data_IF_877011395219
#
_entry.id   IF_877011395219
#
_cell.length_a   1.000
_cell.length_b   1.000
_cell.length_c   1.000
_cell.angle_alpha   90.00
_cell.angle_beta   90.00
_cell.angle_gamma   90.00
#
_symmetry.space_group_name_H-M   'P 1'
#
loop_
_entity.id
_entity.type
_entity.pdbx_description
1 polymer ?
#
# COMPACT_ATOMS: atom_id res chain seq x y z
N UNK A 1 -23.85 -2.61 -10.45
CA UNK A 1 -22.65 -3.35 -10.24
C UNK A 1 -22.15 -4.51 -11.47
N UNK A 2 -21.17 -4.10 -12.12
CA UNK A 2 -20.40 -4.92 -12.92
C UNK A 2 -19.60 -5.77 -12.15
N UNK A 3 -19.22 -6.81 -12.87
CA UNK A 3 -18.52 -8.29 -11.86
C UNK A 3 -16.65 -7.72 -12.26
N UNK A 4 -15.86 -7.84 -11.56
CA UNK A 4 -14.69 -7.47 -11.38
C UNK A 4 -13.88 -8.66 -11.04
N UNK A 5 -14.55 -9.86 -12.05
CA UNK A 5 -13.29 -11.09 -11.53
C UNK A 5 -12.26 -11.23 -12.51
N UNK A 6 -10.98 -11.02 -12.21
CA UNK A 6 -9.93 -12.24 -13.47
C UNK A 6 -10.84 -13.47 -13.52
N UNK A 7 -11.25 -14.14 -14.67
CA UNK A 7 -11.54 -15.06 -15.03
C UNK A 7 -9.83 -15.85 -16.01
N UNK A 8 -9.07 -17.16 -15.55
CA UNK A 8 -8.38 -17.20 -16.58
C UNK A 8 -9.42 -18.63 -17.35
N UNK A 9 -9.92 -18.27 -18.61
CA UNK A 9 -10.16 -19.33 -19.09
C UNK A 9 -9.31 -20.01 -20.73
N UNK A 10 -8.76 -21.16 -20.53
CA UNK A 10 -8.66 -21.70 -22.02
C UNK A 10 -7.73 -21.38 -23.02
N UNK A 11 -6.94 -21.77 -23.27
CA UNK A 11 -5.81 -21.60 -24.26
C UNK A 11 -6.93 -21.49 -25.97
N UNK A 12 -6.66 -20.32 -26.74
CA UNK A 12 -7.40 -20.40 -27.87
C UNK A 12 -7.87 -19.01 -28.13
N UNK A 13 -7.33 -18.41 -28.84
CA UNK A 13 -7.41 -16.96 -29.74
C UNK A 13 -8.66 -16.25 -30.03
N UNK A 14 -9.16 -15.77 -28.61
CA UNK A 14 -10.02 -14.46 -28.66
C UNK A 14 -10.38 -14.67 -27.49
N UNK A 15 -9.96 -14.01 -26.43
CA UNK A 15 -10.67 -14.05 -24.57
C UNK A 15 -11.31 -12.73 -24.32
N UNK A 16 -12.78 -12.73 -24.79
CA UNK A 16 -13.72 -11.60 -24.02
C UNK A 16 -14.16 -11.91 -22.83
N UNK A 17 -13.94 -10.64 -22.31
CA UNK A 17 -14.01 -10.68 -20.61
C UNK A 17 -15.82 -10.80 -20.38
N UNK A 18 -16.72 -11.86 -19.34
CA UNK A 18 -17.85 -11.54 -18.90
C UNK A 18 -18.31 -11.39 -18.20
N UNK A 19 -19.29 -10.56 -17.41
CA UNK A 19 -20.02 -9.92 -16.76
C UNK A 19 -20.90 -10.71 -15.87
N UNK A 20 -21.27 -11.17 -14.81
CA UNK A 20 -22.23 -11.82 -14.24
C UNK A 20 -22.66 -11.35 -12.68
N UNK A 21 -23.89 -10.72 -12.50
CA UNK A 21 -24.49 -10.66 -11.06
C UNK A 21 -25.44 -11.59 -10.33
N UNK A 22 -24.93 -11.81 -9.09
CA UNK A 22 -25.57 -12.67 -8.56
C UNK A 22 -25.87 -12.35 -6.79
N UNK A 23 -27.12 -11.87 -6.41
CA UNK A 23 -27.17 -11.57 -5.01
C UNK A 23 -27.62 -12.48 -3.98
N UNK A 24 -27.74 -12.18 -2.49
CA UNK A 24 -28.59 -12.46 -1.29
C UNK A 24 -28.31 -14.02 -1.04
N UNK A 25 -28.84 -13.81 0.52
CA UNK A 25 -29.02 -14.79 1.91
C UNK A 25 -27.70 -14.97 2.39
N UNK A 26 -27.96 -14.34 3.81
CA UNK A 26 -28.92 -14.09 5.33
C UNK A 26 -28.99 -15.05 6.38
N UNK A 27 -28.69 -14.31 7.48
CA UNK A 27 -29.49 -15.16 8.90
C UNK A 27 -28.07 -14.62 9.90
N UNK A 28 -28.53 -14.37 10.93
CA UNK A 28 -28.60 -14.10 12.54
C UNK A 28 -27.06 -14.51 13.29
N UNK A 29 -27.12 -13.82 13.84
CA UNK A 29 -26.64 -14.25 15.53
C UNK A 29 -25.52 -13.81 16.45
N UNK A 30 -25.75 -13.05 17.46
CA UNK A 30 -24.92 -12.92 18.42
C UNK A 30 -23.39 -12.23 19.09
N UNK A 31 -23.92 -11.37 19.89
CA UNK A 31 -22.40 -11.31 20.87
C UNK A 31 -21.17 -10.69 20.83
N UNK A 32 -20.70 -9.27 21.10
CA UNK A 32 -20.51 -8.52 22.37
C UNK A 32 -18.83 -8.90 22.47
N UNK A 33 -17.98 -7.66 22.36
CA UNK A 33 -17.53 -6.82 23.24
C UNK A 33 -16.03 -7.17 23.68
N UNK A 34 -15.08 -6.48 24.02
CA UNK A 34 -14.47 -5.09 24.07
C UNK A 34 -12.91 -5.15 23.29
N UNK A 35 -12.55 -3.30 23.36
CA UNK A 35 -11.13 -3.07 23.73
C UNK A 35 -10.56 -2.28 22.63
N UNK A 36 -10.47 -1.16 23.39
CA UNK A 36 -9.56 0.11 22.01
C UNK A 36 -8.14 0.70 23.68
N UNK A 37 -7.35 1.13 22.66
CA UNK A 37 -6.41 1.86 22.99
C UNK A 37 -5.97 2.39 21.27
N UNK A 38 -4.94 3.74 21.75
CA UNK A 38 -5.36 4.84 21.09
C UNK A 38 -4.29 5.30 20.00
N UNK A 39 -4.78 6.12 18.93
CA UNK A 39 -4.05 6.69 17.94
C UNK A 39 -2.76 7.48 18.97
N UNK A 40 -1.57 7.88 17.64
CA UNK A 40 -0.88 9.10 17.51
C UNK A 40 -0.60 9.20 16.22
N UNK A 41 -0.93 10.42 15.88
CA UNK A 41 -0.67 10.51 14.83
C UNK A 41 0.84 11.37 15.03
N UNK A 42 1.75 11.16 13.53
CA UNK A 42 2.93 11.57 13.93
C UNK A 42 3.41 11.92 12.28
N UNK A 43 4.01 12.95 11.63
CA UNK A 43 4.22 13.35 10.49
C UNK A 43 5.41 12.62 10.18
N UNK A 44 5.70 12.06 9.34
CA UNK A 44 7.09 11.11 8.80
C UNK A 44 7.23 11.53 7.44
N UNK A 45 8.88 12.27 7.16
CA UNK A 45 9.22 11.64 6.32
C UNK A 45 10.48 10.95 6.32
N UNK A 46 10.02 10.08 5.31
CA UNK A 46 11.11 8.93 5.18
C UNK A 46 12.21 9.18 4.98
N UNK A 47 13.42 8.42 5.37
CA UNK A 47 14.64 8.31 4.56
C UNK A 47 14.97 6.87 4.47
N UNK A 48 16.66 6.31 3.58
CA UNK A 48 16.49 5.33 2.99
C UNK A 48 17.60 4.52 3.65
N UNK A 49 17.56 3.46 3.37
CA UNK A 49 18.86 2.23 3.31
C UNK A 49 18.78 1.44 2.17
N UNK A 50 19.44 0.83 1.05
CA UNK A 50 19.67 -0.26 0.16
C UNK A 50 20.44 -1.58 0.56
N UNK A 51 19.87 -2.37 -0.03
CA UNK A 51 21.29 -3.79 -0.42
C UNK A 51 21.23 -3.90 -1.73
N UNK A 52 22.59 -4.37 -1.70
CA UNK A 52 22.82 -5.64 -3.23
C UNK A 52 23.38 -6.70 -2.48
N UNK A 53 22.25 -7.56 -3.24
CA UNK A 53 22.75 -8.91 -3.22
C UNK A 53 23.94 -9.25 -4.19
N UNK A 54 24.82 -9.76 -3.41
CA UNK A 54 26.08 -10.47 -3.68
C UNK A 54 26.95 -9.19 -3.81
N UNK A 55 27.82 -9.26 -2.08
CA UNK A 55 29.10 -9.00 -2.49
C UNK A 55 29.77 -8.46 -1.19
N UNK A 56 30.84 -9.05 -0.40
CA UNK A 56 31.35 -8.67 0.74
C UNK A 56 32.16 -7.44 0.66
N UNK A 57 32.29 -6.91 2.10
CA UNK A 57 32.59 -6.25 1.99
C UNK A 57 34.28 -5.47 1.87
N UNK A 58 35.07 -4.63 0.82
CA UNK A 58 35.81 -3.92 1.67
C UNK A 58 36.57 -2.83 0.89
N UNK A 59 36.67 -1.46 1.76
CA UNK A 59 36.93 -0.10 1.23
C UNK A 59 35.79 0.39 0.84
N UNK A 60 35.76 1.78 1.87
CA UNK A 60 35.37 2.99 0.86
C UNK A 60 36.45 4.17 1.79
N UNK A 61 37.00 5.20 1.07
CA UNK A 61 36.94 6.32 1.87
C UNK A 61 36.37 7.48 1.19
N UNK A 62 35.69 8.22 1.73
CA UNK A 62 35.51 9.86 1.23
C UNK A 62 35.10 9.71 0.49
N UNK A 63 33.13 10.16 0.55
CA UNK A 63 32.04 10.61 -0.39
C UNK A 63 32.89 11.38 -1.90
N UNK A 64 32.92 10.42 -2.81
CA UNK A 64 33.03 11.31 -3.98
C UNK A 64 31.86 10.37 -4.83
N UNK A 65 31.49 11.94 -5.78
CA UNK A 65 30.54 11.04 -6.70
C UNK A 65 31.73 10.88 -7.84
N UNK A 66 31.95 9.47 -7.99
CA UNK A 66 33.25 8.79 -8.90
C UNK A 66 32.38 7.24 -8.61
N UNK A 67 31.69 7.14 -9.95
CA UNK A 67 31.33 5.89 -10.27
C UNK A 67 32.30 4.85 -10.11
N UNK A 68 32.20 3.93 -8.91
CA UNK A 68 33.05 2.97 -8.67
C UNK A 68 32.91 1.92 -9.88
N UNK A 69 34.54 2.01 -10.50
CA UNK A 69 34.54 1.00 -11.57
C UNK A 69 34.35 -0.57 -11.73
N UNK A 70 33.22 -1.03 -11.66
CA UNK A 70 32.61 -1.84 -11.32
C UNK A 70 31.43 -1.98 -11.27
N UNK A 71 30.48 -1.43 -12.14
CA UNK A 71 29.02 -1.00 -12.32
C UNK A 71 28.19 -1.66 -11.68
N UNK A 72 27.90 -1.55 -10.10
CA UNK A 72 26.83 -2.36 -9.71
C UNK A 72 25.00 -1.63 -10.09
N UNK A 73 24.80 -2.59 -11.76
CA UNK A 73 23.61 -2.08 -12.31
C UNK A 73 22.29 -2.23 -11.43
N UNK A 74 21.93 -1.40 -10.97
CA UNK A 74 20.71 -0.97 -9.99
C UNK A 74 19.42 -2.08 -10.89
N UNK A 75 18.83 -3.28 -10.54
CA UNK A 75 18.18 -3.36 -12.02
C UNK A 75 16.20 -2.97 -11.22
N UNK A 76 16.19 -2.86 -10.16
CA UNK A 76 15.17 -2.39 -9.71
C UNK A 76 15.16 -1.27 -8.18
N UNK A 77 13.81 -0.29 -8.58
CA UNK A 77 13.92 0.42 -7.58
C UNK A 77 12.84 0.87 -7.04
N UNK A 78 12.43 0.11 -5.72
CA UNK A 78 11.10 0.22 -4.92
C UNK A 78 10.52 1.29 -4.25
N UNK A 79 9.72 2.26 -3.93
CA UNK A 79 9.12 3.61 -3.96
C UNK A 79 7.75 3.21 -3.82
N UNK A 80 7.32 4.58 -2.46
CA UNK A 80 6.08 4.60 -1.70
C UNK A 80 5.67 5.48 -2.77
N UNK A 81 4.39 4.84 -4.10
CA UNK A 81 3.57 6.08 -4.64
C UNK A 81 3.80 7.44 -4.50
N UNK A 82 4.89 8.16 -4.71
CA UNK A 82 5.42 9.31 -4.54
C UNK A 82 5.66 10.40 -5.45
N UNK A 83 5.27 11.00 -5.99
CA UNK A 83 5.58 12.00 -7.14
C UNK A 83 7.39 12.85 -7.04
N UNK A 84 7.70 13.21 -5.84
CA UNK A 84 8.55 13.97 -5.46
C UNK A 84 9.75 12.92 -5.38
N UNK A 85 9.76 11.46 -4.76
CA UNK A 85 10.95 10.28 -4.59
C UNK A 85 10.79 9.67 -6.31
N UNK A 86 9.80 9.40 -7.40
CA UNK A 86 10.17 9.18 -8.57
C UNK A 86 10.86 10.41 -9.30
N UNK A 87 10.87 11.29 -9.02
CA UNK A 87 11.60 13.05 -9.51
C UNK A 87 13.34 12.70 -9.31
N UNK A 88 13.28 12.23 -8.16
CA UNK A 88 14.46 11.39 -7.25
C UNK A 88 15.36 10.51 -7.72
N UNK A 89 14.66 9.58 -8.21
CA UNK A 89 14.90 7.90 -9.06
C UNK A 89 15.18 8.61 -10.50
N UNK A 90 14.14 9.07 -11.19
CA UNK A 90 14.49 9.58 -12.59
C UNK A 90 15.69 10.06 -12.71
N UNK A 91 16.49 11.16 -11.98
CA UNK A 91 17.50 11.44 -12.12
C UNK A 91 18.98 11.19 -10.95
N UNK A 92 18.57 10.22 -10.36
CA UNK A 92 19.82 9.85 -9.62
C UNK A 92 19.91 8.35 -10.32
N UNK A 93 19.04 6.97 -10.46
CA UNK A 93 19.24 5.92 -10.93
C UNK A 93 17.86 5.77 -12.33
N UNK A 94 18.48 6.52 -13.26
CA UNK A 94 17.41 6.75 -14.69
C UNK A 94 17.58 5.04 -15.12
N UNK A 95 18.76 4.12 -14.82
CA UNK A 95 18.70 2.72 -15.29
C UNK A 95 18.03 2.03 -14.72
N UNK A 96 17.53 2.19 -13.54
CA UNK A 96 17.11 1.41 -12.71
C UNK A 96 15.21 1.09 -12.82
N UNK A 97 14.98 0.57 -12.78
CA UNK A 97 13.44 0.14 -13.15
C UNK A 97 13.06 0.39 -11.81
N UNK A 98 11.86 1.22 -11.61
CA UNK A 98 11.18 1.86 -10.62
C UNK A 98 9.62 0.49 -10.30
N UNK A 99 9.60 0.50 -9.25
CA UNK A 99 8.73 -0.80 -8.66
C UNK A 99 7.44 0.25 -7.92
N UNK A 100 6.66 0.41 -8.18
CA UNK A 100 5.17 0.57 -6.99
C UNK A 100 5.25 -0.53 -5.93
N UNK A 101 5.31 0.06 -4.66
CA UNK A 101 5.57 -1.04 -3.85
C UNK A 101 3.97 -1.03 -3.45
N UNK A 102 3.63 -2.56 -3.59
CA UNK A 102 2.23 -2.91 -3.49
C UNK A 102 1.22 -2.52 -2.09
N UNK A 103 2.01 -2.86 -1.04
CA UNK A 103 1.59 -2.21 0.68
C UNK A 103 1.25 -1.24 0.21
N UNK A 104 1.83 -0.10 -0.53
CA UNK A 104 1.51 1.50 -0.32
C UNK A 104 0.03 1.99 -1.45
N UNK A 105 0.06 0.51 -2.65
CA UNK A 105 -1.18 0.83 -3.35
C UNK A 105 -2.38 0.21 -2.59
N UNK A 106 -2.27 -1.14 -1.94
CA UNK A 106 -3.59 -1.13 -1.21
C UNK A 106 -3.79 -0.21 0.36
N UNK A 107 -2.99 -0.09 1.08
CA UNK A 107 -3.26 1.20 2.45
C UNK A 107 -4.01 2.43 1.53
N UNK A 108 -3.02 3.17 0.13
CA UNK A 108 -4.60 4.20 -0.39
C UNK A 108 -5.51 3.47 -0.74
N UNK A 109 -6.27 2.19 -1.05
CA UNK A 109 -7.18 1.87 -1.59
C UNK A 109 -7.91 2.12 -0.36
N UNK A 110 -7.29 1.04 0.83
CA UNK A 110 -8.05 1.38 2.55
C UNK A 110 -8.14 2.55 2.82
N UNK A 111 -7.41 3.66 2.57
CA UNK A 111 -7.82 5.76 2.68
C UNK A 111 -8.89 5.97 1.67
N UNK A 112 -8.69 5.39 0.63
CA UNK A 112 -9.65 5.45 -0.13
C UNK A 112 -11.19 5.14 0.41
N UNK A 113 -11.27 3.89 0.68
CA UNK A 113 -12.61 3.48 1.33
C UNK A 113 -13.02 3.89 2.54
N UNK A 114 -11.92 4.33 3.21
CA UNK A 114 -12.41 5.28 4.86
C UNK A 114 -12.74 6.59 4.67
N UNK A 115 -12.26 7.25 3.30
CA UNK A 115 -13.05 8.45 2.91
C UNK A 115 -14.21 8.64 2.38
N UNK A 116 -14.75 7.69 1.08
CA UNK A 116 -15.96 7.34 1.19
C UNK A 116 -16.85 7.29 1.87
N UNK A 117 -16.52 6.17 3.16
CA UNK A 117 -17.06 5.17 4.18
C UNK A 117 -17.77 6.62 5.19
N UNK A 118 -16.63 7.98 5.52
CA UNK A 118 -16.81 9.06 6.49
C UNK A 118 -17.54 10.32 5.55
N UNK A 119 -17.24 10.08 4.00
CA UNK A 119 -18.43 11.15 3.97
C UNK A 119 -19.65 10.71 3.37
N UNK A 120 -19.73 9.00 3.05
CA UNK A 120 -21.08 8.76 2.99
C UNK A 120 -22.17 8.88 4.47
N UNK A 121 -21.27 8.11 5.35
CA UNK A 121 -22.19 8.77 6.86
C UNK A 121 -22.48 9.97 7.17
N UNK A 122 -21.41 11.19 7.25
CA UNK A 122 -21.71 12.40 7.21
C UNK A 122 -22.92 12.90 6.16
N UNK A 123 -22.53 12.47 5.08
CA UNK A 123 -24.21 12.95 3.95
C UNK A 123 -25.43 12.36 4.91
N UNK A 124 -25.53 11.37 5.26
CA UNK A 124 -26.87 10.68 5.61
C UNK A 124 -27.19 10.88 6.97
N UNK A 125 -26.19 10.90 7.68
CA UNK A 125 -26.22 10.88 9.16
C UNK A 125 -26.08 12.48 9.69
N UNK A 126 -25.41 13.87 8.76
CA UNK A 126 -25.28 15.22 9.43
C UNK A 126 -24.20 15.23 10.62
N UNK A 127 -23.28 14.02 10.74
CA UNK A 127 -22.15 14.13 11.25
C UNK A 127 -21.16 12.63 11.61
N UNK A 128 -20.08 13.39 12.26
CA UNK A 128 -19.27 12.18 12.40
C UNK A 128 -19.48 10.94 13.18
N UNK A 129 -19.15 10.19 12.24
CA UNK A 129 -18.58 8.43 12.77
C UNK A 129 -19.21 8.33 14.42
N UNK A 130 -20.17 7.73 15.19
CA UNK A 130 -20.51 7.69 16.36
C UNK A 130 -20.43 5.83 16.38
N UNK A 131 -20.17 5.46 17.80
CA UNK A 131 -20.14 4.11 17.54
C UNK A 131 -21.56 3.01 17.88
N UNK A 132 -22.45 3.71 17.37
CA UNK A 132 -23.57 3.25 16.79
C UNK A 132 -23.99 3.02 15.15
N UNK A 133 -23.38 4.09 14.84
CA UNK A 133 -23.64 4.26 13.22
C UNK A 133 -23.34 3.32 12.01
N UNK A 134 -23.81 2.18 11.74
CA UNK A 134 -23.94 1.34 10.89
C UNK A 134 -22.52 1.38 10.04
N UNK A 135 -21.91 2.43 9.39
CA UNK A 135 -20.67 2.69 8.73
C UNK A 135 -19.69 3.03 9.68
N UNK A 136 -20.28 3.25 11.08
CA UNK A 136 -18.48 3.30 11.92
C UNK A 136 -18.74 2.30 12.63
N UNK A 137 -19.58 0.99 12.29
CA UNK A 137 -19.31 -0.34 12.99
C UNK A 137 -18.54 -1.23 12.29
N UNK A 138 -18.50 -1.03 10.64
CA UNK A 138 -18.29 -1.80 9.68
C UNK A 138 -16.93 -1.09 9.57
N UNK A 139 -16.12 -0.82 9.67
CA UNK A 139 -14.93 -0.31 9.02
C UNK A 139 -13.63 -1.06 9.57
N UNK A 140 -13.38 -1.90 10.75
CA UNK A 140 -12.84 -2.74 10.79
C UNK A 140 -13.04 -4.25 10.02
N UNK A 141 -14.15 -4.36 9.52
CA UNK A 141 -14.46 -5.55 8.47
C UNK A 141 -14.18 -5.35 6.95
N UNK A 142 -14.41 -3.73 6.65
CA UNK A 142 -13.82 -3.02 5.14
C UNK A 142 -12.21 -3.14 4.78
N UNK A 143 -11.66 -2.86 6.06
CA UNK A 143 -10.37 -2.92 5.73
C UNK A 143 -9.47 -4.41 5.61
N UNK A 144 -10.05 -5.36 5.92
CA UNK A 144 -9.99 -6.86 6.33
C UNK A 144 -10.34 -7.46 4.94
N UNK A 145 -8.81 -8.91 4.51
CA UNK A 145 -9.14 -8.96 3.09
C UNK A 145 -10.55 -9.90 3.24
N UNK A 146 -10.97 -10.05 1.77
CA UNK A 146 -12.29 -11.00 1.96
C UNK A 146 -12.11 -12.37 2.05
N UNK A 147 -10.88 -12.74 1.78
CA UNK A 147 -10.54 -14.32 1.90
C UNK A 147 -10.38 -14.67 3.00
N UNK A 148 -10.20 -13.76 4.12
CA UNK A 148 -10.11 -13.68 5.92
C UNK A 148 -11.08 -13.71 6.10
N UNK A 149 -12.21 -12.41 6.00
CA UNK A 149 -13.92 -13.02 6.59
C UNK A 149 -14.21 -14.45 6.50
N UNK A 150 -14.48 -14.85 7.80
CA UNK A 150 -15.42 -15.44 8.03
C UNK A 150 -17.19 -15.25 7.82
N UNK A 151 -17.95 -16.50 8.06
CA UNK A 151 -19.10 -16.47 7.36
C UNK A 151 -19.81 -14.85 8.10
N UNK A 152 -19.54 -15.44 9.51
CA UNK A 152 -20.41 -14.36 10.57
C UNK A 152 -19.62 -12.64 10.12
N UNK A 153 -18.29 -12.91 10.09
CA UNK A 153 -18.24 -11.78 9.29
C UNK A 153 -18.68 -10.83 8.21
N UNK A 154 -18.69 -12.00 7.19
CA UNK A 154 -18.98 -11.41 6.10
C UNK A 154 -20.87 -11.09 5.81
N UNK A 155 -21.30 -11.95 7.07
CA UNK A 155 -22.56 -11.37 6.94
C UNK A 155 -22.97 -10.19 7.68
N UNK A 156 -22.21 -9.56 8.83
CA UNK A 156 -22.47 -8.38 9.64
C UNK A 156 -21.98 -7.70 8.78
N UNK A 157 -20.90 -7.63 7.79
CA UNK A 157 -20.35 -6.59 6.90
C UNK A 157 -21.65 -6.22 6.03
N UNK A 158 -22.20 -7.57 5.38
CA UNK A 158 -23.12 -7.08 4.42
C UNK A 158 -24.35 -6.18 5.12
N UNK A 159 -24.67 -6.73 6.33
CA UNK A 159 -25.85 -6.15 7.04
C UNK A 159 -25.90 -4.75 7.56
N UNK A 160 -24.27 -4.21 8.11
CA UNK A 160 -24.25 -3.04 8.11
C UNK A 160 -24.07 -1.92 6.93
N UNK A 161 -23.48 -2.55 5.63
CA UNK A 161 -23.57 -1.65 4.71
C UNK A 161 -25.38 -1.92 4.20
N UNK A 162 -25.76 -2.66 4.24
CA UNK A 162 -27.35 -2.23 4.12
C UNK A 162 -28.02 -1.49 4.82
N UNK A 163 -27.58 -1.61 5.91
CA UNK A 163 -28.49 -0.44 6.53
C UNK A 163 -27.58 1.26 6.51
N UNK A 164 -26.45 1.37 6.06
CA UNK A 164 -25.20 2.62 6.72
C UNK A 164 -25.52 2.98 4.95
N UNK A 165 -24.90 2.42 3.67
CA UNK A 165 -25.16 2.94 2.72
C UNK A 165 -26.23 2.35 1.88
N UNK A 166 -26.94 3.73 1.70
CA UNK A 166 -28.39 3.77 0.83
C UNK A 166 -27.69 3.38 -0.82
N UNK A 167 -27.12 4.04 -0.72
CA UNK A 167 -26.63 4.50 -2.03
C UNK A 167 -26.02 3.17 -3.00
N UNK A 168 -25.10 2.87 -2.08
CA UNK A 168 -24.25 1.67 -2.55
C UNK A 168 -22.65 1.91 -2.90
N UNK A 169 -22.22 3.17 -2.25
CA UNK A 169 -21.30 3.72 -2.65
C UNK A 169 -19.87 3.41 -1.75
N UNK A 170 -20.11 2.80 -0.57
CA UNK A 170 -18.86 2.51 0.65
C UNK A 170 -19.11 0.99 -0.27
N UNK A 171 -20.06 0.40 -0.70
CA UNK A 171 -19.54 -0.92 -1.11
C UNK A 171 -19.15 -0.97 -2.41
N UNK A 172 -19.53 -0.44 -3.48
CA UNK A 172 -18.91 0.14 -4.32
C UNK A 172 -17.23 0.31 -4.42
N UNK A 173 -16.69 0.90 -3.24
CA UNK A 173 -15.47 0.81 -3.13
C UNK A 173 -14.76 -0.17 -2.55
N UNK A 174 -15.48 -0.35 -1.68
CA UNK A 174 -14.54 -1.94 -0.68
C UNK A 174 -14.51 -2.98 -2.53
N UNK A 175 -15.82 -3.40 -2.87
CA UNK A 175 -15.15 -3.84 -4.11
C UNK A 175 -14.02 -3.51 -4.74
N UNK A 176 -13.72 -2.31 -5.26
CA UNK A 176 -12.76 -1.54 -5.78
C UNK A 176 -11.32 -2.10 -5.11
N UNK A 177 -11.29 -2.09 -3.63
CA UNK A 177 -9.93 -2.28 -2.76
C UNK A 177 -9.66 -3.53 -3.14
N UNK A 178 -10.86 -4.73 -3.41
CA UNK A 178 -10.50 -6.06 -3.30
C UNK A 178 -9.76 -6.39 -4.70
N UNK A 179 -10.51 -5.59 -5.47
CA UNK A 179 -10.06 -5.57 -7.33
C UNK A 179 -8.90 -5.56 -7.53
N UNK A 180 -8.12 -4.14 -6.57
CA UNK A 180 -7.46 -3.75 -6.70
C UNK A 180 -6.24 -4.35 -5.83
N UNK A 181 -6.44 -5.17 -4.94
CA UNK A 181 -5.87 -6.35 -4.21
C UNK A 181 -5.02 -7.59 -5.00
N UNK A 182 -6.27 -8.08 -5.93
CA UNK A 182 -6.18 -8.83 -6.76
C UNK A 182 -5.37 -8.79 -8.26
N UNK A 183 -4.60 -7.60 -8.58
CA UNK A 183 -3.54 -6.86 -9.38
C UNK A 183 -2.41 -7.80 -8.65
N UNK A 184 -2.32 -7.85 -7.62
CA UNK A 184 -0.97 -8.78 -7.59
C UNK A 184 -0.98 -10.46 -7.21
N UNK A 185 -2.40 -11.13 -7.74
CA UNK A 185 -2.56 -12.47 -7.62
C UNK A 185 -2.35 -12.54 -9.36
N UNK A 186 -1.82 -11.93 -9.74
CA UNK A 186 -1.82 -12.01 -11.94
C UNK A 186 -0.12 -12.34 -11.50
N UNK A 187 0.25 -13.58 -12.44
CA UNK A 187 1.25 -13.96 -12.65
C UNK A 187 1.81 -13.70 -13.66
N UNK A 188 1.28 -13.21 -14.81
CA UNK A 188 1.52 -12.75 -16.10
C UNK A 188 1.50 -11.05 -16.34
N UNK A 189 3.29 -10.70 -16.61
CA UNK A 189 2.94 -9.74 -16.35
C UNK A 189 2.11 -8.80 -17.65
N UNK A 190 2.33 -9.47 -18.67
CA UNK A 190 1.27 -9.00 -20.23
C UNK A 190 -0.33 -8.79 -19.80
N UNK A 191 -0.32 -9.55 -18.52
CA UNK A 191 -2.34 -9.72 -18.30
C UNK A 191 -2.42 -8.91 -17.26
N UNK A 192 -1.28 -8.76 -16.48
CA UNK A 192 -1.21 -7.42 -15.67
C UNK A 192 -1.40 -5.77 -16.08
N UNK A 193 -0.61 -6.16 -16.64
CA UNK A 193 -0.84 -4.65 -17.55
C UNK A 193 -2.16 -4.08 -18.57
N UNK A 194 -2.71 -5.12 -18.91
CA UNK A 194 -3.62 -4.87 -19.36
C UNK A 194 -5.46 -4.79 -18.57
N UNK A 195 -4.90 -5.93 -17.13
CA UNK A 195 -5.39 -5.44 -16.44
C UNK A 195 -5.69 -3.84 -15.75
N UNK A 196 -4.67 -3.72 -15.09
CA UNK A 196 -4.59 -2.26 -14.44
C UNK A 196 -4.95 -1.09 -15.66
N UNK A 197 -4.30 -1.41 -17.02
CA UNK A 197 -4.86 -0.19 -17.75
C UNK A 197 -6.55 -0.25 -17.62
N UNK A 198 -6.87 -1.81 -17.93
CA UNK A 198 -8.66 -1.58 -17.90
C UNK A 198 -9.17 -0.85 -16.77
N UNK A 199 -8.98 -1.75 -15.75
CA UNK A 199 -9.42 -0.79 -13.94
C UNK A 199 -9.14 0.25 -14.06
N UNK A 200 -8.01 0.79 -14.52
CA UNK A 200 -7.62 2.21 -13.98
C UNK A 200 -8.66 3.32 -15.01
N UNK A 201 -9.43 2.82 -16.29
CA UNK A 201 -10.31 3.07 -17.26
C UNK A 201 -11.76 3.14 -16.50
N UNK A 202 -12.25 2.31 -16.30
CA UNK A 202 -13.13 1.68 -15.61
C UNK A 202 -13.47 2.40 -14.23
N UNK A 203 -12.87 2.83 -13.50
CA UNK A 203 -12.79 3.58 -12.07
C UNK A 203 -13.04 4.93 -12.27
N UNK A 204 -12.80 5.59 -13.74
CA UNK A 204 -12.95 6.71 -14.05
C UNK A 204 -14.76 6.85 -14.21
N UNK A 205 -15.62 6.34 -14.45
CA UNK A 205 -16.60 5.86 -14.75
C UNK A 205 -17.23 7.48 -13.91
N UNK A 206 -18.14 8.35 -14.44
CA UNK A 206 -18.52 9.06 -13.70
C UNK A 206 -19.83 8.85 -12.92
N UNK A 207 -20.26 7.40 -12.75
CA UNK A 207 -21.38 7.24 -11.92
C UNK A 207 -20.43 6.46 -10.83
N UNK A 208 -19.15 6.71 -10.63
CA UNK A 208 -18.58 5.70 -9.43
C UNK A 208 -18.02 7.39 -8.64
N UNK A 209 -17.96 7.34 -6.99
CA UNK A 209 -17.68 7.95 -6.29
C UNK A 209 -16.49 8.27 -6.37
N UNK A 210 -16.41 9.92 -5.90
CA UNK A 210 -14.80 10.65 -6.26
C UNK A 210 -13.38 9.92 -5.48
N UNK A 211 -13.40 8.94 -4.69
CA UNK A 211 -12.79 8.20 -3.92
C UNK A 211 -12.28 7.16 -4.97
N UNK A 212 -13.33 6.54 -5.52
CA UNK A 212 -12.72 5.39 -6.54
C UNK A 212 -12.17 5.83 -7.76
N UNK A 213 -12.82 7.39 -8.28
CA UNK A 213 -12.49 7.84 -9.64
C UNK A 213 -10.88 8.35 -9.06
N UNK A 214 -10.68 8.73 -7.59
CA UNK A 214 -9.34 8.66 -7.26
C UNK A 214 -7.74 8.05 -7.79
N UNK A 215 -8.75 6.65 -6.97
CA UNK A 215 -7.81 5.53 -7.04
C UNK A 215 -7.33 5.18 -8.54
N UNK A 216 -8.58 5.12 -9.24
CA UNK A 216 -8.09 5.14 -10.83
C UNK A 216 -7.54 5.82 -12.08
N UNK A 217 -7.13 7.38 -11.57
CA UNK A 217 -6.23 8.67 -11.72
C UNK A 217 -4.88 7.92 -11.05
N UNK A 218 -4.90 7.47 -9.97
CA UNK A 218 -3.53 6.41 -9.41
C UNK A 218 -3.13 5.64 -10.48
N UNK A 219 -4.20 4.68 -10.29
CA UNK A 219 -3.57 3.16 -11.18
C UNK A 219 -3.29 4.07 -12.87
N UNK A 220 -4.08 5.11 -13.05
CA UNK A 220 -3.22 5.26 -14.48
C UNK A 220 -1.58 5.81 -14.58
N UNK A 221 -1.26 6.80 -13.42
CA UNK A 221 -0.39 7.59 -12.98
C UNK A 221 0.94 6.46 -13.00
N UNK A 222 0.87 5.61 -12.32
CA UNK A 222 1.60 4.72 -11.66
C UNK A 222 1.72 3.23 -12.54
N UNK A 223 1.00 3.12 -13.53
CA UNK A 223 0.98 2.04 -14.19
C UNK A 223 1.92 1.23 -14.74
N UNK A 224 3.07 2.02 -15.23
CA UNK A 224 4.08 0.97 -15.65
C UNK A 224 5.12 0.34 -14.09
N UNK A 225 4.69 1.87 -12.96
CA UNK A 225 5.38 1.17 -11.86
C UNK A 225 4.95 0.03 -11.17
N UNK A 226 3.38 -0.28 -11.27
CA UNK A 226 2.86 -1.28 -10.73
C UNK A 226 3.09 -2.97 -11.37
N UNK A 227 3.28 -2.54 -13.07
CA UNK A 227 3.16 -3.54 -13.95
C UNK A 227 4.41 -4.36 -13.58
N UNK A 228 6.08 -3.49 -13.02
CA UNK A 228 6.79 -3.85 -12.74
C UNK A 228 7.09 -4.66 -11.69
N UNK A 229 6.28 -4.32 -11.20
CA UNK A 229 6.19 -5.76 -9.55
C UNK A 229 6.16 -7.02 -10.13
N UNK A 230 5.51 -7.26 -11.45
CA UNK A 230 5.24 -8.80 -11.80
C UNK A 230 6.31 -9.18 -12.59
N UNK A 231 7.48 -8.59 -12.72
CA UNK A 231 8.57 -8.52 -13.16
C UNK A 231 9.83 -9.38 -12.38
N UNK A 232 9.88 -7.90 -11.46
CA UNK A 232 11.13 -8.01 -10.79
C UNK A 232 10.76 -8.36 -8.90
N UNK A 233 9.22 -8.41 -8.73
CA UNK A 233 9.15 -8.84 -7.36
C UNK A 233 9.59 -8.37 -6.23
N UNK A 234 10.48 -7.01 -6.70
CA UNK A 234 10.85 -6.37 -5.14
C UNK A 234 10.22 -5.44 -4.54
N UNK A 235 9.88 -5.62 -3.23
CA UNK A 235 9.32 -4.61 -2.13
C UNK A 235 10.33 -4.02 -1.31
N UNK A 236 9.35 -3.23 -0.49
CA UNK A 236 9.76 -1.94 0.38
C UNK A 236 10.12 -2.35 1.72
N UNK A 237 10.14 -3.97 1.80
CA UNK A 237 9.94 -4.26 3.27
C UNK A 237 10.90 -4.50 4.23
N UNK A 238 12.34 -4.33 3.43
CA UNK A 238 13.59 -4.99 4.31
C UNK A 238 13.82 -3.04 4.51
N UNK A 239 13.65 -2.34 4.12
CA UNK A 239 13.67 -0.95 4.21
C UNK A 239 12.72 -0.46 5.54
N UNK A 240 11.21 -0.60 5.50
CA UNK A 240 10.66 -0.40 6.15
C UNK A 240 10.91 -0.92 7.42
N UNK A 241 11.64 -2.26 7.95
CA UNK A 241 11.92 -2.98 8.41
C UNK A 241 12.91 -2.57 9.45
N UNK A 242 13.74 -2.11 8.54
CA UNK A 242 15.03 -0.79 8.83
C UNK A 242 14.24 0.57 9.89
N UNK A 243 13.54 0.97 9.26
CA UNK A 243 12.75 2.02 9.25
C UNK A 243 12.24 1.95 10.83
N UNK A 244 11.64 1.24 10.93
CA UNK A 244 10.50 0.26 12.21
C UNK A 244 11.93 0.60 13.59
N UNK A 245 12.36 -0.02 13.05
CA UNK A 245 13.78 -0.55 13.96
C UNK A 245 14.10 0.63 14.47
N UNK A 246 14.62 1.93 13.82
CA UNK A 246 14.83 3.17 13.83
C UNK A 246 13.98 3.83 14.78
N UNK A 247 12.48 3.95 14.17
CA UNK A 247 11.64 4.36 15.16
C UNK A 247 11.45 3.96 16.83
N UNK A 248 11.12 2.68 16.80
CA UNK A 248 11.71 2.07 17.92
C UNK A 248 12.52 2.84 18.84
N UNK A 249 13.79 2.47 18.29
CA UNK A 249 15.24 3.58 19.13
C UNK A 249 14.60 4.82 19.71
N UNK A 250 13.89 5.57 18.18
CA UNK A 250 13.39 6.44 19.12
C UNK A 250 12.51 6.59 20.25
N UNK A 251 11.93 6.02 20.03
CA UNK A 251 10.80 5.79 21.28
C UNK A 251 11.21 5.27 22.61
N UNK A 252 11.90 4.63 22.31
CA UNK A 252 12.35 3.69 23.30
C UNK A 252 13.29 5.08 24.41
N UNK A 253 13.87 6.08 23.86
CA UNK A 253 14.63 7.09 24.12
C UNK A 253 14.06 7.94 24.47
N UNK A 254 12.60 8.43 24.40
CA UNK A 254 11.68 9.35 24.40
C UNK A 254 11.93 10.48 23.67
N UNK A 255 13.03 10.24 22.30
CA UNK A 255 13.41 11.53 21.81
C UNK A 255 14.60 11.54 21.99
N UNK A 256 15.05 12.54 20.65
CA UNK A 256 16.83 12.72 21.44
C UNK A 256 16.79 14.20 20.75
N UNK A 257 17.87 15.17 21.80
CA UNK A 257 18.04 16.47 21.96
C UNK A 257 18.98 16.52 20.56
N UNK A 258 20.02 15.81 20.30
CA UNK A 258 20.94 16.28 19.05
C UNK A 258 20.55 15.28 18.06
N UNK A 259 21.07 15.18 16.88
CA UNK A 259 20.66 14.16 15.45
C UNK A 259 21.79 13.08 15.45
N UNK A 260 23.38 13.68 16.05
CA UNK A 260 24.15 13.05 16.30
C UNK A 260 23.77 11.49 17.12
N UNK A 261 23.59 11.94 18.21
CA UNK A 261 22.90 10.73 19.12
C UNK A 261 22.01 10.09 18.55
N UNK A 262 21.00 10.58 17.45
CA UNK A 262 19.82 9.70 16.91
C UNK A 262 20.86 8.81 15.90
N UNK A 263 21.85 9.08 15.34
CA UNK A 263 22.38 8.74 14.63
C UNK A 263 23.10 7.83 14.69
N UNK A 264 23.64 7.87 15.80
CA UNK A 264 24.71 7.24 16.80
C UNK A 264 24.07 5.89 17.14
N UNK A 265 22.85 5.98 18.15
CA UNK A 265 21.95 5.28 18.30
C UNK A 265 21.34 4.11 17.70
N UNK A 266 21.13 4.78 16.36
CA UNK A 266 20.31 4.04 15.25
C UNK A 266 21.25 2.90 14.67
N UNK A 267 22.42 3.51 14.32
CA UNK A 267 23.54 2.91 13.82
C UNK A 267 23.98 1.18 14.80
N UNK A 268 24.10 1.54 16.09
CA UNK A 268 24.55 0.54 16.82
C UNK A 268 23.79 -0.27 17.02
N UNK A 269 21.87 -0.14 16.83
CA UNK A 269 21.29 -1.02 17.21
C UNK A 269 20.65 -1.56 15.67
N UNK A 270 21.17 -1.06 14.63
CA UNK A 270 21.06 -2.01 13.67
C UNK A 270 22.18 -2.78 12.82
N UNK A 271 22.92 -2.88 13.92
CA UNK A 271 24.06 -3.82 14.21
C UNK A 271 25.16 -3.55 14.48
N UNK A 272 26.57 -3.86 13.75
CA UNK A 272 28.04 -3.49 13.89
C UNK A 272 28.36 -2.80 13.06
N UNK A 273 27.85 -1.66 13.12
CA UNK A 273 28.12 -0.19 12.02
C UNK A 273 29.87 -0.21 12.41
N UNK A 274 30.67 -0.81 10.55
CA UNK A 274 31.82 -0.07 10.01
C UNK A 274 31.82 1.26 10.66
N UNK A 275 32.74 1.87 11.50
CA UNK A 275 32.44 3.34 11.38
C UNK A 275 33.57 3.93 10.70
N UNK A 276 34.88 3.26 10.27
CA UNK A 276 35.63 3.80 9.42
C UNK A 276 35.19 4.25 8.19
N UNK A 277 34.15 3.26 7.64
CA UNK A 277 32.95 3.93 6.35
C UNK A 277 32.82 5.31 6.75
N UNK A 278 32.31 5.63 7.91
CA UNK A 278 31.54 6.77 8.58
C UNK A 278 32.24 7.97 8.62
N UNK A 279 32.32 8.91 7.45
CA UNK A 279 33.56 9.92 7.83
C UNK A 279 32.74 11.05 8.79
N UNK A 280 31.55 11.28 8.96
CA UNK A 280 30.93 12.17 10.36
C UNK A 280 30.30 11.63 11.11
N UNK A 281 31.04 10.29 11.62
CA UNK A 281 30.58 9.70 12.76
C UNK A 281 31.78 8.93 13.16
N UNK A 282 32.23 9.41 14.66
CA UNK A 282 33.14 8.69 15.56
C UNK A 282 32.52 8.32 17.15
N UNK A 283 32.28 7.45 16.87
CA UNK A 283 31.56 6.82 18.51
C UNK A 283 33.12 7.57 19.39
N UNK A 284 32.75 8.46 20.11
CA UNK A 284 34.08 8.61 21.63
C UNK A 284 33.01 7.71 22.51
#
# INVERSE_FOLDING_TARGET
>A
MRCWKPTPRGSGRSRRWGWTRRCSLGWDGGGACCGRLPSSTSLEACCWMWFPVGAAPNRLPGWPLKATTGARRWVWATLDLSSPYRAVFDTMLPEATQIADPFHLIKLANSKLDECRRRVQNETLGHRGRKTDPLYRVRRLLTKADERLDERGRTKLLGLLAAGDPRGKVKDTWHAKEVIRSIYEIDNPDLADEFVTRLAGDLQDRTFPPEMRSLGRTLRRWKDHIVAWHRGRATNGPTEAVNNLIKRVKRIAFGFRRFRSYRIRSLLYAGRPNWDLLATVTPR
#
